data_IF_853857864984
#
_entry.id   IF_853857864984
#
_cell.length_a   1.000
_cell.length_b   1.000
_cell.length_c   1.000
_cell.angle_alpha   90.00
_cell.angle_beta   90.00
_cell.angle_gamma   90.00
#
_symmetry.space_group_name_H-M   'P 1'
#
loop_
_entity.id
_entity.type
_entity.pdbx_description
1 polymer ?
#
# COMPACT_ATOMS: atom_id res chain seq x y z
N UNK A 1 19.82 14.92 2.36
CA UNK A 1 20.12 13.78 3.04
C UNK A 1 19.06 13.19 3.64
N UNK A 2 17.78 13.63 3.90
CA UNK A 2 16.91 12.57 4.55
C UNK A 2 16.61 11.09 4.23
N UNK A 3 16.50 11.12 2.36
CA UNK A 3 16.47 9.89 1.55
C UNK A 3 16.83 8.76 2.04
N UNK A 4 18.51 9.14 1.89
CA UNK A 4 18.84 7.74 1.68
C UNK A 4 18.93 7.07 3.11
N UNK A 5 18.65 7.41 4.16
CA UNK A 5 18.53 6.75 5.71
C UNK A 5 17.50 6.04 5.59
N UNK A 6 16.40 6.00 4.56
CA UNK A 6 15.35 5.11 4.31
C UNK A 6 15.34 3.98 4.24
N UNK A 7 15.58 3.08 5.44
CA UNK A 7 15.78 1.48 5.05
C UNK A 7 14.22 0.45 4.91
N UNK A 8 14.33 -0.30 4.24
CA UNK A 8 12.96 -1.29 4.16
C UNK A 8 12.47 -1.59 5.28
N UNK A 9 12.88 -1.71 6.32
CA UNK A 9 12.43 -2.69 7.65
C UNK A 9 11.27 -1.38 7.74
N UNK A 10 11.81 0.16 8.00
CA UNK A 10 11.09 1.29 8.34
C UNK A 10 9.39 1.03 7.75
N UNK A 11 9.87 1.23 6.32
CA UNK A 11 8.54 1.11 5.30
C UNK A 11 7.63 0.06 5.50
N UNK A 12 8.30 -1.06 5.65
CA UNK A 12 7.32 -2.26 5.89
C UNK A 12 6.85 -2.47 7.03
N UNK A 13 7.45 -2.01 8.22
CA UNK A 13 7.05 -1.61 9.46
C UNK A 13 5.83 -0.64 9.64
N UNK A 14 6.05 0.18 8.42
CA UNK A 14 4.67 1.34 8.70
C UNK A 14 3.00 0.70 8.36
N UNK A 15 3.79 -0.02 6.69
CA UNK A 15 2.82 -0.44 6.00
C UNK A 15 2.22 -1.94 7.11
N UNK A 16 2.75 -2.13 7.76
CA UNK A 16 2.25 -3.61 8.60
C UNK A 16 1.15 -2.67 9.79
N UNK A 17 1.64 -1.40 10.54
CA UNK A 17 1.07 -1.02 10.91
C UNK A 17 -0.58 -0.80 10.28
N UNK A 18 -0.79 -0.46 9.35
CA UNK A 18 -1.97 -0.15 8.76
C UNK A 18 -2.80 -1.59 8.52
N UNK A 19 -2.25 -2.92 8.40
CA UNK A 19 -2.77 -3.56 7.81
C UNK A 19 -3.31 -4.22 9.38
N UNK A 20 -2.47 -4.09 10.64
CA UNK A 20 -3.50 -4.48 11.29
C UNK A 20 -4.56 -3.86 11.88
N UNK A 21 -4.54 -2.60 11.82
CA UNK A 21 -5.54 -1.62 11.45
C UNK A 21 -6.63 -2.28 10.59
N UNK A 22 -6.45 -3.66 9.89
CA UNK A 22 -7.70 -4.27 9.75
C UNK A 22 -7.96 -3.14 8.18
N UNK A 23 -6.98 -2.70 7.57
CA UNK A 23 -6.97 -1.62 6.06
C UNK A 23 -5.86 -2.39 4.82
N UNK A 24 -6.12 -3.62 4.74
CA UNK A 24 -5.08 -4.04 3.65
C UNK A 24 -5.58 -3.42 2.31
N UNK A 25 -6.45 -2.79 1.76
CA UNK A 25 -6.76 -2.11 0.90
C UNK A 25 -6.09 -1.21 0.82
N UNK A 26 -5.67 -0.44 1.80
CA UNK A 26 -5.44 0.92 2.15
C UNK A 26 -3.41 0.83 1.81
N UNK A 27 -3.04 0.04 2.67
CA UNK A 27 -1.88 -0.60 2.50
C UNK A 27 -1.59 -0.76 0.94
N UNK A 28 -2.21 -1.75 0.59
CA UNK A 28 -1.80 -2.19 -0.93
C UNK A 28 -1.74 -0.32 -1.73
N UNK A 29 -2.60 -0.03 -1.57
CA UNK A 29 -2.61 2.07 -2.46
C UNK A 29 -1.24 2.76 -1.85
N UNK A 30 -1.23 2.77 -0.63
CA UNK A 30 -0.16 3.30 -0.09
C UNK A 30 1.33 2.44 -0.25
N UNK A 31 1.20 1.73 -0.52
CA UNK A 31 2.46 0.25 -1.11
C UNK A 31 2.67 0.91 -2.87
N UNK A 32 1.77 0.98 -3.57
CA UNK A 32 1.86 1.36 -5.13
C UNK A 32 2.59 2.55 -4.93
N UNK A 33 1.71 4.27 -4.29
CA UNK A 33 2.04 5.17 -4.18
C UNK A 33 3.82 5.24 -3.73
N UNK A 34 4.18 4.81 -2.81
CA UNK A 34 5.70 4.38 -2.66
C UNK A 34 6.72 3.90 -3.70
N UNK A 35 5.74 3.08 -4.59
CA UNK A 35 6.89 2.55 -5.62
C UNK A 35 7.01 3.35 -6.49
N UNK A 36 5.76 4.10 -6.72
CA UNK A 36 5.99 5.61 -7.98
C UNK A 36 7.00 6.30 -6.90
N UNK A 37 7.28 6.91 -6.01
CA UNK A 37 7.54 7.85 -5.60
C UNK A 37 9.11 7.50 -5.66
N UNK A 38 9.33 6.28 -5.12
CA UNK A 38 10.84 5.86 -5.24
C UNK A 38 11.49 5.46 -6.45
N UNK A 39 10.38 5.23 -7.66
CA UNK A 39 10.79 5.09 -9.35
C UNK A 39 11.31 6.46 -9.56
N UNK A 40 10.37 7.07 -8.91
CA UNK A 40 10.65 8.69 -9.28
C UNK A 40 11.97 9.26 -8.96
N UNK A 41 12.67 9.36 -7.46
CA UNK A 41 13.33 9.02 -6.95
C UNK A 41 14.76 8.90 -7.46
N UNK A 42 14.91 7.51 -7.87
CA UNK A 42 15.83 6.68 -8.71
C UNK A 42 15.63 7.85 -10.43
N UNK A 43 14.52 7.91 -10.90
CA UNK A 43 15.13 8.51 -11.88
C UNK A 43 15.95 9.76 -12.00
N UNK A 44 15.53 10.56 -10.65
CA UNK A 44 16.34 11.60 -10.18
C UNK A 44 17.42 11.74 -9.35
N UNK A 45 18.37 10.95 -9.39
CA UNK A 45 19.45 10.35 -8.58
C UNK A 45 19.46 10.71 -7.07
N UNK A 46 18.30 10.89 -6.47
CA UNK A 46 18.11 11.01 -4.80
C UNK A 46 18.30 10.18 -3.98
N UNK A 47 18.26 8.49 -4.95
CA UNK A 47 18.71 7.37 -4.05
C UNK A 47 18.61 6.25 -5.29
N UNK A 48 20.24 5.82 -4.78
CA UNK A 48 20.71 4.78 -5.53
C UNK A 48 20.10 3.46 -5.60
N UNK A 49 19.09 2.68 -4.64
CA UNK A 49 18.70 1.69 -4.63
C UNK A 49 17.00 2.23 -4.10
N UNK A 50 16.42 1.20 -4.89
CA UNK A 50 14.87 1.32 -4.95
C UNK A 50 14.58 0.35 -3.14
N UNK A 51 13.91 0.67 -2.16
CA UNK A 51 14.27 -0.10 -0.96
C UNK A 51 13.45 -0.77 -0.90
N UNK A 52 11.99 -0.34 -1.57
CA UNK A 52 10.86 -1.69 -1.97
C UNK A 52 10.99 -2.74 -3.53
N UNK A 53 12.55 -2.57 -4.03
CA UNK A 53 12.66 -3.12 -4.95
C UNK A 53 12.50 -4.83 -4.64
N UNK A 54 11.31 -5.40 -5.92
CA UNK A 54 11.40 -6.90 -5.12
C UNK A 54 9.97 -7.22 -4.39
N UNK A 55 9.43 -6.37 -3.76
CA UNK A 55 8.43 -6.60 -2.92
C UNK A 55 6.70 -6.30 -3.78
N UNK A 56 6.37 -7.33 -3.45
CA UNK A 56 4.82 -7.27 -3.93
C UNK A 56 3.50 -6.98 -3.19
N UNK A 57 2.30 -7.14 -3.50
CA UNK A 57 0.91 -6.74 -2.75
C UNK A 57 0.72 -7.75 -1.93
N UNK A 58 1.14 -9.10 -2.24
CA UNK A 58 0.70 -10.09 -1.43
C UNK A 58 1.40 -9.81 -0.07
N UNK A 59 2.89 -9.78 -0.12
CA UNK A 59 3.95 -9.78 0.99
C UNK A 59 3.78 -8.45 1.99
N UNK A 60 2.28 -7.76 1.44
CA UNK A 60 2.33 -6.70 2.31
C UNK A 60 0.32 -6.84 2.79
N UNK A 61 -0.23 -5.88 1.61
CA UNK A 61 -1.56 -6.14 2.49
C UNK A 61 -2.40 -7.48 2.12
N UNK A 62 -2.04 -8.65 1.60
CA UNK A 62 -1.58 -9.97 0.94
C UNK A 62 -3.03 -9.70 -0.22
N UNK A 63 -3.81 -10.96 -0.64
CA UNK A 63 -4.80 -10.47 -1.88
C UNK A 63 -5.73 -10.03 -1.32
N UNK A 64 -6.32 -9.15 -2.20
CA UNK A 64 -8.10 -8.46 -1.88
C UNK A 64 -9.29 -9.78 -2.24
N UNK A 65 -9.37 -9.73 -0.95
CA UNK A 65 -10.92 -10.78 -1.20
C UNK A 65 -11.73 -9.44 -1.97
N UNK A 66 -12.59 -9.67 -3.02
CA UNK A 66 -13.50 -9.31 -3.49
C UNK A 66 -14.43 -9.14 -2.73
N UNK A 67 -15.00 -7.80 -1.85
CA UNK A 67 -15.93 -7.41 -1.17
C UNK A 67 -16.95 -7.81 -1.99
N UNK A 68 -17.98 -8.48 -1.35
CA UNK A 68 -19.42 -9.09 -1.99
C UNK A 68 -20.39 -7.76 -1.87
N UNK A 69 -20.62 -7.19 -2.91
CA UNK A 69 -21.76 -6.20 -2.77
C UNK A 69 -23.11 -6.52 -2.50
N UNK A 70 -23.35 -7.06 -1.67
CA UNK A 70 -24.97 -7.49 -1.36
C UNK A 70 -25.97 -6.59 -1.62
N UNK A 71 -26.24 -6.13 -2.94
CA UNK A 71 -27.46 -5.38 -2.82
C UNK A 71 -29.15 -6.20 -3.00
N UNK A 72 -29.67 -6.16 -1.47
CA UNK A 72 -30.48 -6.80 -1.54
C UNK A 72 -31.51 -5.05 -1.92
N UNK A 73 -32.51 -5.68 -2.75
CA UNK A 73 -33.47 -5.00 -3.45
C UNK A 73 -34.58 -4.23 -2.18
N UNK A 74 -34.47 -4.20 -1.06
CA UNK A 74 -35.65 -4.27 0.49
C UNK A 74 -35.44 -2.71 1.07
N UNK A 75 -34.80 -2.08 0.41
CA UNK A 75 -34.61 -0.23 1.09
C UNK A 75 -35.32 0.54 -0.06
N UNK A 76 -36.25 0.07 -0.61
CA UNK A 76 -37.06 0.82 -0.96
C UNK A 76 -38.40 1.25 -0.20
N UNK A 77 -38.42 1.66 0.85
CA UNK A 77 -39.62 2.17 1.20
C UNK A 77 -39.25 3.58 1.49
N UNK A 78 -40.62 3.50 0.71
CA UNK A 78 -41.42 5.23 0.12
C UNK A 78 -41.42 6.31 1.81
N UNK A 79 -40.69 7.13 1.78
CA UNK A 79 -41.80 8.04 2.29
C UNK A 79 -41.42 9.52 1.34
#
# INVERSE_FOLDING_TARGET
MALIDIRRSMLVDALDQIVARGSRVMANHLFGDLKQFFNFAIAREWVDIHPLAGLTKERIGGRQKERERIRTDDLLITN
#
